data_IF_110875384882
#
_entry.id   IF_110875384882
#
_cell.length_a   1.000
_cell.length_b   1.000
_cell.length_c   1.000
_cell.angle_alpha   90.00
_cell.angle_beta   90.00
_cell.angle_gamma   90.00
#
_symmetry.space_group_name_H-M   'P 1'
#
loop_
_entity.id
_entity.type
_entity.pdbx_description
1 polymer ?
#
# COMPACT_ATOMS: atom_id res chain seq x y z
N UNK A 1 7.19 -0.76 12.13
CA UNK A 1 5.84 -1.72 11.11
C UNK A 1 6.48 -1.11 9.41
N UNK A 2 7.19 -2.26 9.20
CA UNK A 2 8.12 -2.11 7.97
C UNK A 2 6.98 -3.06 6.86
N UNK A 3 7.48 -2.30 5.52
CA UNK A 3 6.52 -2.62 4.56
C UNK A 3 7.23 -3.14 3.00
N UNK A 4 7.03 -4.31 2.31
CA UNK A 4 7.40 -4.71 1.00
C UNK A 4 6.35 -5.14 0.22
N UNK A 5 6.26 -4.39 -0.66
CA UNK A 5 5.59 -4.46 -1.74
C UNK A 5 6.52 -5.22 -3.03
N UNK A 6 6.23 -6.68 -3.05
CA UNK A 6 7.50 -6.74 -4.11
C UNK A 6 6.86 -7.07 -5.36
N UNK A 7 5.55 -7.09 -5.97
CA UNK A 7 5.27 -7.03 -7.03
C UNK A 7 3.97 -6.45 -7.59
N UNK A 8 3.85 -5.43 -8.64
CA UNK A 8 2.49 -4.90 -8.80
C UNK A 8 2.61 -5.15 -10.49
N UNK A 9 2.20 -6.24 -11.04
CA UNK A 9 1.79 -6.71 -12.29
C UNK A 9 0.88 -6.48 -12.87
N UNK A 10 1.24 -5.73 -13.97
CA UNK A 10 -0.07 -5.44 -14.71
C UNK A 10 0.01 -5.76 -16.08
N UNK A 11 -1.04 -6.80 -16.70
CA UNK A 11 -1.10 -7.60 -17.59
C UNK A 11 -2.64 -6.70 -18.55
N UNK A 12 -1.87 -6.20 -19.87
CA UNK A 12 -3.17 -5.46 -20.77
C UNK A 12 -3.39 -7.16 -21.37
N UNK A 13 -4.71 -7.26 -21.69
CA UNK A 13 -5.29 -8.12 -22.16
C UNK A 13 -6.20 -7.47 -23.85
N UNK A 14 -5.22 -8.02 -24.85
CA UNK A 14 -5.88 -7.39 -26.34
C UNK A 14 -6.84 -7.84 -26.85
N UNK A 15 -7.95 -7.09 -26.27
CA UNK A 15 -9.00 -7.27 -26.89
C UNK A 15 -9.96 -6.00 -27.78
N UNK A 16 -11.06 -6.16 -28.15
CA UNK A 16 -11.66 -4.88 -28.99
C UNK A 16 -11.80 -3.90 -27.92
N UNK A 17 -12.14 -4.67 -26.39
CA UNK A 17 -11.85 -3.57 -25.01
C UNK A 17 -10.76 -3.73 -24.75
N UNK A 18 -10.67 -2.36 -23.66
CA UNK A 18 -8.98 -2.61 -23.37
C UNK A 18 -9.63 -3.20 -22.00
N UNK A 19 -8.70 -4.47 -21.39
CA UNK A 19 -9.01 -4.97 -19.92
C UNK A 19 -7.97 -4.75 -19.05
N UNK A 20 -7.44 -4.88 -17.84
CA UNK A 20 -6.43 -5.14 -17.04
C UNK A 20 -6.49 -6.04 -16.25
N UNK A 21 -5.87 -6.93 -16.05
CA UNK A 21 -5.21 -8.06 -15.25
C UNK A 21 -4.42 -7.54 -14.34
N UNK A 22 -4.60 -7.24 -12.62
CA UNK A 22 -3.74 -7.02 -11.93
C UNK A 22 -3.20 -8.17 -10.86
N UNK A 23 -2.04 -8.62 -10.75
CA UNK A 23 -1.58 -8.78 -9.53
C UNK A 23 -1.05 -8.41 -8.31
N UNK A 24 -1.24 -8.42 -6.61
CA UNK A 24 -0.65 -8.08 -6.25
C UNK A 24 0.24 -9.01 -5.12
N UNK A 25 1.37 -9.35 -4.70
CA UNK A 25 2.12 -9.91 -3.63
C UNK A 25 2.98 -9.03 -2.69
N UNK A 26 3.18 -9.42 -1.63
CA UNK A 26 4.16 -8.66 -0.67
C UNK A 26 3.79 -9.15 0.78
N UNK A 27 5.03 -8.70 1.55
CA UNK A 27 4.81 -9.18 3.11
C UNK A 27 4.62 -7.79 3.90
N UNK A 28 4.23 -7.42 5.32
CA UNK A 28 4.11 -6.60 6.09
C UNK A 28 5.00 -7.66 7.45
N UNK A 29 5.78 -6.59 7.81
CA UNK A 29 6.67 -7.30 9.11
C UNK A 29 6.83 -6.15 9.67
N UNK A 30 7.00 -6.13 11.22
CA UNK A 30 6.31 -5.35 12.16
C UNK A 30 7.63 -5.70 13.23
N UNK A 31 9.14 -5.29 13.39
CA UNK A 31 9.82 -5.34 14.32
C UNK A 31 9.77 -5.11 16.06
N UNK A 32 8.70 -4.43 15.88
CA UNK A 32 8.28 -3.80 17.64
C UNK A 32 7.31 -5.14 17.75
N UNK A 33 6.48 -5.76 17.75
CA UNK A 33 5.60 -6.53 17.68
C UNK A 33 5.88 -8.23 17.39
N UNK A 34 6.57 -8.20 16.36
CA UNK A 34 6.44 -9.65 15.64
C UNK A 34 5.83 -9.92 14.82
N UNK A 35 4.44 -8.87 14.78
CA UNK A 35 3.54 -9.12 13.78
C UNK A 35 3.72 -9.51 12.01
N UNK A 36 3.40 -10.35 11.13
CA UNK A 36 3.93 -10.92 10.08
C UNK A 36 2.78 -10.93 9.24
N UNK A 37 2.46 -10.45 8.17
CA UNK A 37 1.62 -10.72 7.21
C UNK A 37 1.88 -10.76 5.70
N UNK A 38 1.34 -11.70 4.88
CA UNK A 38 1.87 -11.65 3.55
C UNK A 38 0.40 -12.18 3.05
N UNK A 39 0.53 -11.25 1.16
CA UNK A 39 -0.67 -11.58 0.93
C UNK A 39 0.00 -11.81 -0.39
N UNK A 40 -0.96 -12.73 -1.74
CA UNK A 40 -1.04 -12.86 -2.65
C UNK A 40 -2.41 -12.91 -3.63
N UNK A 41 -2.86 -11.64 -4.45
CA UNK A 41 -3.76 -11.45 -4.70
C UNK A 41 -4.17 -10.89 -6.42
N UNK A 42 -5.10 -11.48 -7.09
CA UNK A 42 -5.21 -10.90 -8.18
C UNK A 42 -6.81 -10.41 -8.45
N UNK A 43 -6.70 -9.20 -9.63
CA UNK A 43 -7.62 -8.34 -9.52
C UNK A 43 -7.94 -8.48 -11.06
N UNK A 44 -8.90 -8.14 -11.65
CA UNK A 44 -9.65 -7.98 -13.37
C UNK A 44 -10.51 -6.41 -13.24
N UNK A 45 -10.21 -5.56 -13.81
CA UNK A 45 -10.40 -4.75 -14.32
C UNK A 45 -10.76 -3.43 -12.84
N UNK A 46 -9.88 -3.41 -12.18
CA UNK A 46 -10.03 -2.97 -10.43
C UNK A 46 -11.46 -3.83 -9.51
N UNK A 47 -11.27 -5.03 -9.60
CA UNK A 47 -12.12 -5.90 -9.19
C UNK A 47 -11.79 -6.92 -8.65
N UNK A 48 -11.59 -7.24 -7.33
CA UNK A 48 -11.37 -8.77 -6.82
C UNK A 48 -11.63 -9.64 -7.28
N UNK A 49 -10.63 -10.59 -7.78
CA UNK A 49 -10.54 -11.61 -8.80
C UNK A 49 -10.39 -12.96 -7.86
N UNK A 50 -9.26 -13.15 -7.09
CA UNK A 50 -9.25 -14.49 -6.51
C UNK A 50 -7.88 -14.44 -5.65
N UNK A 51 -8.07 -14.16 -4.07
CA UNK A 51 -6.71 -14.31 -3.60
C UNK A 51 -6.52 -15.20 -2.49
N UNK A 52 -4.58 -15.68 -2.37
CA UNK A 52 -4.43 -16.94 -1.65
C UNK A 52 -5.03 -15.99 0.25
N UNK A 53 -5.70 -17.08 1.04
CA UNK A 53 -5.51 -17.06 2.55
C UNK A 53 -4.46 -17.86 2.93
N UNK A 54 -3.24 -16.86 3.76
CA UNK A 54 -2.30 -18.05 4.13
C UNK A 54 -2.62 -18.43 5.47
N UNK A 55 -3.89 -18.14 6.05
CA UNK A 55 -3.82 -19.04 7.14
C UNK A 55 -4.58 -20.71 6.46
N UNK A 56 -5.06 -20.65 5.88
CA UNK A 56 -6.09 -22.09 5.45
C UNK A 56 -5.14 -22.57 4.29
N UNK A 57 -4.07 -22.11 3.73
CA UNK A 57 -3.54 -22.18 2.70
C UNK A 57 -4.03 -22.80 1.42
N UNK A 58 -5.03 -22.28 1.10
CA UNK A 58 -6.01 -21.99 0.11
C UNK A 58 -6.60 -20.97 -0.28
N UNK A 59 -7.08 -20.51 -1.61
CA UNK A 59 -7.31 -19.72 -2.62
C UNK A 59 -9.25 -19.41 -2.04
N UNK A 60 -9.17 -17.81 -2.11
CA UNK A 60 -10.71 -17.41 -1.73
C UNK A 60 -10.78 -16.15 -3.19
N UNK A 61 -12.05 -16.57 -3.55
CA UNK A 61 -12.66 -16.32 -5.07
C UNK A 61 -13.95 -15.44 -4.51
N UNK A 62 -14.45 -14.04 -4.55
CA UNK A 62 -15.65 -13.68 -4.83
C UNK A 62 -16.39 -14.01 -6.21
N UNK A 63 -15.75 -14.40 -7.20
CA UNK A 63 -16.63 -14.32 -8.39
C UNK A 63 -16.47 -16.02 -8.60
N UNK A 64 -18.07 -16.09 -9.22
CA UNK A 64 -18.35 -17.39 -9.76
C UNK A 64 -17.49 -17.88 -10.88
N UNK A 65 -16.80 -16.86 -11.54
CA UNK A 65 -15.99 -17.19 -13.27
C UNK A 65 -14.71 -17.84 -12.87
N UNK A 66 -14.43 -17.83 -11.17
CA UNK A 66 -12.92 -18.20 -10.42
C UNK A 66 -13.30 -19.51 -9.56
N UNK A 67 -13.98 -20.17 -10.09
CA UNK A 67 -14.28 -20.89 -8.63
C UNK A 67 -13.36 -22.31 -9.22
N UNK A 68 -13.28 -22.71 -10.94
CA UNK A 68 -12.60 -23.78 -11.42
C UNK A 68 -11.18 -23.23 -11.40
N UNK A 69 -10.56 -22.14 -11.18
CA UNK A 69 -9.32 -21.59 -11.10
C UNK A 69 -8.80 -21.74 -9.36
N UNK A 70 -9.43 -21.72 -8.73
CA UNK A 70 -9.62 -21.52 -7.06
C UNK A 70 -9.52 -23.03 -7.20
N UNK A 71 -10.17 -23.91 -7.13
CA UNK A 71 -10.22 -25.73 -7.09
C UNK A 71 -8.69 -26.18 -7.77
N UNK A 72 -8.75 -25.82 -8.68
CA UNK A 72 -7.19 -26.13 -9.83
C UNK A 72 -5.95 -25.96 -8.72
N UNK A 73 -6.10 -24.74 -8.12
CA UNK A 73 -4.90 -23.70 -7.41
C UNK A 73 -4.80 -24.14 -6.10
N UNK A 74 -5.76 -24.99 -5.43
CA UNK A 74 -6.08 -25.40 -4.25
C UNK A 74 -4.99 -26.66 -4.17
N UNK A 75 -5.18 -27.67 -5.25
CA UNK A 75 -5.21 -29.07 -5.71
C UNK A 75 -3.73 -28.81 -6.23
N UNK A 76 -3.07 -28.49 -6.54
CA UNK A 76 -2.01 -28.63 -6.96
C UNK A 76 -0.61 -28.44 -6.35
N UNK A 77 -0.99 -28.27 -5.14
CA UNK A 77 -0.07 -28.69 -4.27
C UNK A 77 0.87 -26.94 -3.68
N UNK A 78 0.44 -26.45 -4.25
CA UNK A 78 1.32 -25.36 -4.17
C UNK A 78 1.09 -23.87 -3.23
N UNK A 79 -0.18 -24.95 -2.31
CA UNK A 79 -0.32 -23.77 -1.04
C UNK A 79 1.11 -23.58 0.18
N UNK A 80 1.63 -24.76 -0.04
CA UNK A 80 3.31 -24.72 0.69
C UNK A 80 4.69 -23.82 0.31
N UNK A 81 4.30 -23.80 -1.16
CA UNK A 81 5.28 -23.22 -1.80
C UNK A 81 4.56 -21.35 -1.93
N UNK A 82 3.46 -21.21 -1.86
CA UNK A 82 2.90 -20.13 -1.37
C UNK A 82 3.25 -18.86 -0.11
N UNK A 83 3.05 -20.51 0.82
CA UNK A 83 3.12 -20.16 2.32
C UNK A 83 4.94 -19.43 2.48
N UNK A 84 5.65 -20.62 2.30
CA UNK A 84 6.99 -20.28 2.02
C UNK A 84 7.32 -19.20 1.43
N UNK A 85 6.89 -18.89 0.08
CA UNK A 85 7.51 -17.23 -0.73
C UNK A 85 6.72 -15.86 0.35
N UNK A 86 5.42 -16.26 1.09
CA UNK A 86 4.92 -15.26 1.27
C UNK A 86 5.43 -14.79 2.77
N UNK A 87 6.23 -16.03 3.29
CA UNK A 87 6.90 -15.48 4.52
C UNK A 87 7.90 -15.63 4.91
N UNK A 88 9.07 -16.52 4.53
CA UNK A 88 10.19 -16.80 4.83
C UNK A 88 10.94 -16.05 3.57
N UNK A 89 10.90 -15.91 2.29
CA UNK A 89 11.62 -15.27 1.27
C UNK A 89 10.97 -14.30 1.21
N UNK A 90 9.87 -13.51 1.25
CA UNK A 90 9.36 -12.06 1.37
C UNK A 90 10.19 -11.64 2.67
N UNK A 91 10.31 -11.86 3.93
CA UNK A 91 10.93 -11.64 5.29
C UNK A 91 12.33 -11.44 4.45
N UNK A 92 13.53 -12.57 3.87
CA UNK A 92 14.93 -12.13 3.94
C UNK A 92 14.77 -11.02 2.99
N UNK A 93 14.03 -10.88 1.96
CA UNK A 93 14.35 -10.13 0.60
C UNK A 93 14.05 -8.47 1.65
N UNK A 94 13.00 -8.62 2.34
CA UNK A 94 12.68 -7.28 3.22
C UNK A 94 13.77 -6.68 3.76
N UNK A 95 14.28 -7.69 4.82
CA UNK A 95 15.68 -7.25 5.55
C UNK A 95 16.75 -6.81 4.31
N UNK A 96 16.87 -7.72 3.12
CA UNK A 96 18.36 -7.31 2.50
C UNK A 96 17.64 -6.10 1.90
N UNK A 97 16.42 -5.12 1.58
CA UNK A 97 15.93 -3.92 0.94
C UNK A 97 16.09 -2.82 1.90
N UNK A 98 15.80 -3.43 3.10
CA UNK A 98 15.76 -2.60 4.12
C UNK A 98 17.53 -2.23 4.84
N UNK A 99 18.25 -3.08 4.67
CA UNK A 99 19.68 -3.04 4.54
C UNK A 99 20.57 -2.05 3.40
N UNK A 100 20.18 -2.38 2.61
CA UNK A 100 20.12 -1.65 1.28
C UNK A 100 19.88 -0.10 1.61
N UNK A 101 18.29 0.43 1.78
CA UNK A 101 17.98 1.76 1.64
C UNK A 101 18.04 1.95 3.18
N UNK A 102 18.76 1.62 4.23
CA UNK A 102 18.77 1.97 5.02
C UNK A 102 18.84 3.44 5.90
N UNK A 103 19.86 4.16 5.23
CA UNK A 103 20.37 5.83 4.93
C UNK A 103 19.27 6.10 4.41
N UNK A 104 18.45 5.98 3.27
CA UNK A 104 17.28 6.68 2.91
C UNK A 104 16.35 6.28 3.07
N UNK A 105 16.08 5.13 4.25
CA UNK A 105 14.11 5.03 4.54
C UNK A 105 14.41 5.48 5.92
N UNK A 106 15.58 5.44 6.36
CA UNK A 106 15.57 6.07 8.21
C UNK A 106 15.90 7.38 8.22
N UNK A 107 16.49 8.50 7.31
CA UNK A 107 16.31 9.52 6.67
C UNK A 107 14.73 10.61 7.34
N UNK A 108 14.65 11.41 7.82
CA UNK A 108 13.89 12.09 8.28
C UNK A 108 14.29 13.78 6.84
N UNK A 109 12.84 14.29 6.95
CA UNK A 109 12.71 15.57 6.31
C UNK A 109 11.71 16.17 6.54
N UNK A 110 12.32 17.38 7.30
CA UNK A 110 11.20 18.42 7.43
C UNK A 110 10.61 19.01 6.76
N UNK A 111 8.74 19.54 6.72
CA UNK A 111 7.98 20.15 5.59
C UNK A 111 8.64 21.62 5.54
N UNK A 112 8.87 22.15 4.47
CA UNK A 112 8.71 23.17 4.16
C UNK A 112 7.24 23.68 3.84
N UNK A 113 7.24 24.91 5.13
CA UNK A 113 5.26 25.02 5.10
C UNK A 113 5.41 26.54 4.73
N UNK A 114 4.40 26.70 4.27
CA UNK A 114 3.58 27.88 3.55
C UNK A 114 2.28 28.65 3.64
N UNK A 115 2.39 29.73 4.11
CA UNK A 115 0.97 30.25 4.20
C UNK A 115 0.02 30.92 2.89
N UNK A 116 -0.63 30.43 2.38
CA UNK A 116 -0.72 30.87 0.91
C UNK A 116 -2.31 31.45 1.08
N UNK A 117 -2.09 33.12 0.76
CA UNK A 117 -3.53 33.77 0.28
C UNK A 117 -3.68 34.55 -0.93
N UNK A 118 -5.10 34.27 -1.76
CA UNK A 118 -4.93 35.17 -2.68
C UNK A 118 -5.34 36.33 -2.79
N UNK A 119 -6.09 36.66 -1.78
CA UNK A 119 -6.51 38.24 -1.46
C UNK A 119 -6.98 38.17 0.21
N UNK A 120 -7.02 39.00 0.44
CA UNK A 120 -7.60 39.56 1.82
C UNK A 120 -8.55 38.68 2.65
N UNK A 121 -9.61 38.69 1.54
CA UNK A 121 -10.91 37.98 1.69
C UNK A 121 -10.98 36.39 1.07
N UNK A 122 -9.90 35.72 0.87
CA UNK A 122 -10.22 34.27 0.58
C UNK A 122 -9.64 33.30 1.47
N UNK A 123 -9.99 32.19 1.38
CA UNK A 123 -9.43 31.55 2.21
C UNK A 123 -7.94 31.41 2.36
N UNK A 124 -7.79 31.24 3.74
CA UNK A 124 -5.94 30.81 3.73
C UNK A 124 -5.73 29.59 3.56
N UNK A 125 -4.78 29.06 2.88
CA UNK A 125 -4.21 27.89 2.62
C UNK A 125 -2.78 27.61 3.44
N UNK A 126 -2.90 26.32 4.38
CA UNK A 126 -1.38 26.24 4.74
C UNK A 126 -0.82 24.78 4.05
N UNK A 127 0.25 25.32 3.03
CA UNK A 127 0.85 24.12 2.31
C UNK A 127 1.93 23.75 2.83
N UNK A 128 2.22 22.64 3.01
CA UNK A 128 3.45 21.67 3.42
C UNK A 128 3.82 20.58 2.42
N UNK A 129 5.27 20.66 2.17
CA UNK A 129 5.86 19.67 0.68
C UNK A 129 7.12 19.79 1.26
N UNK A 130 7.98 18.53 0.65
CA UNK A 130 9.32 18.22 0.61
C UNK A 130 9.43 17.58 2.21
N UNK A 131 8.20 16.92 2.43
CA UNK A 131 8.70 16.16 4.02
C UNK A 131 9.15 14.64 3.50
N UNK A 132 9.50 13.99 4.59
CA UNK A 132 9.76 12.33 4.53
C UNK A 132 9.89 11.82 6.40
N UNK A 133 8.87 10.96 6.39
CA UNK A 133 8.18 10.22 5.53
C UNK A 133 6.93 10.48 5.29
N UNK A 134 5.79 10.15 4.82
CA UNK A 134 4.85 10.59 3.83
C UNK A 134 3.64 10.42 4.85
N UNK A 135 3.64 9.85 6.73
CA UNK A 135 2.70 10.56 7.43
C UNK A 135 2.89 11.84 8.14
N UNK A 136 1.95 12.61 7.76
CA UNK A 136 2.29 13.63 9.02
C UNK A 136 0.94 14.41 9.02
N UNK A 137 0.70 14.95 10.12
CA UNK A 137 -0.58 15.81 10.59
C UNK A 137 -0.58 17.50 10.45
N UNK A 138 -1.31 17.49 10.23
CA UNK A 138 -1.78 19.40 10.16
C UNK A 138 -3.08 19.40 10.21
N UNK A 139 -2.64 20.51 11.32
CA UNK A 139 -4.68 20.85 11.61
C UNK A 139 -4.14 22.44 11.93
N UNK A 140 -5.28 23.37 11.97
CA UNK A 140 -5.14 24.39 12.36
C UNK A 140 -5.50 24.73 13.88
N UNK A 141 -4.61 26.17 14.56
CA UNK A 141 -5.09 26.31 15.82
C UNK A 141 -5.48 27.50 15.94
N UNK A 142 -6.62 28.06 16.72
CA UNK A 142 -6.83 29.35 17.50
C UNK A 142 -7.14 29.63 18.63
N UNK A 143 -6.72 30.44 19.00
CA UNK A 143 -6.28 30.85 20.98
C UNK A 143 -5.69 29.77 21.00
N UNK A 144 -4.87 28.53 20.62
CA UNK A 144 -4.47 27.79 21.33
C UNK A 144 -5.31 26.28 21.51
N UNK A 145 -6.19 26.39 21.06
CA UNK A 145 -7.08 24.90 20.64
C UNK A 145 -7.31 25.21 19.13
N UNK A 146 -7.57 23.14 19.21
CA UNK A 146 -7.58 22.91 17.65
C UNK A 146 -8.68 23.45 17.03
N UNK A 147 -8.71 24.07 16.12
CA UNK A 147 -9.81 24.43 14.90
C UNK A 147 -10.51 23.09 13.94
N UNK A 148 -11.14 23.01 14.26
CA UNK A 148 -11.96 21.36 13.44
C UNK A 148 -12.83 22.53 12.45
N UNK A 149 -13.82 23.45 12.63
CA UNK A 149 -14.75 24.36 12.18
C UNK A 149 -14.20 25.18 11.11
N UNK A 150 -14.81 25.03 9.16
CA UNK A 150 -14.20 25.81 8.48
C UNK A 150 -12.47 25.19 8.54
N UNK A 151 -12.49 23.84 8.64
CA UNK A 151 -10.95 23.57 8.15
C UNK A 151 -11.00 22.69 7.20
N UNK A 152 -10.34 22.20 5.91
CA UNK A 152 -10.73 21.52 5.21
C UNK A 152 -8.82 20.96 5.11
N UNK A 153 -9.15 19.37 5.11
CA UNK A 153 -7.64 18.93 5.36
C UNK A 153 -7.62 18.18 3.58
N UNK A 154 -6.78 18.85 3.24
CA UNK A 154 -6.10 18.16 1.74
C UNK A 154 -5.52 16.76 1.62
N UNK A 155 -5.29 16.09 0.98
CA UNK A 155 -4.79 15.07 0.70
C UNK A 155 -3.31 15.33 0.59
N UNK A 156 -2.21 14.20 0.93
CA UNK A 156 -0.97 13.81 1.09
C UNK A 156 -0.68 13.39 -0.25
N UNK A 157 -0.20 13.65 -1.21
CA UNK A 157 0.82 13.79 -2.27
C UNK A 157 1.85 13.83 -2.81
N UNK A 158 2.12 12.99 -3.32
CA UNK A 158 4.06 12.36 -3.66
C UNK A 158 4.25 13.69 -4.56
N UNK A 159 5.80 14.46 -4.08
CA UNK A 159 6.18 14.69 -4.69
C UNK A 159 7.08 13.94 -6.30
N UNK A 160 7.73 15.30 -7.13
CA UNK A 160 8.28 14.49 -8.50
C UNK A 160 9.88 14.26 -7.92
#
# INVERSE_FOLDING_TARGET
MKRLFTFLFICHIASPDVHIFQRMNGCFWDDETGEFEGFNAYGYDGEDLIRFDLKTLTWITPRHQTVINKHNWDNNGNGLFWKYALTEDCRQFLQLYLNYGKRSLQTTVCPSVSLLQKTPLSLVTCHATGFYPERVLMFWRKDGEELHEGAEKGEILPNN
#
